data_IF_415783518493
#
_entry.id   IF_415783518493
#
_cell.length_a   1.000
_cell.length_b   1.000
_cell.length_c   1.000
_cell.angle_alpha   90.00
_cell.angle_beta   90.00
_cell.angle_gamma   90.00
#
_symmetry.space_group_name_H-M   'P 1'
#
loop_
_entity.id
_entity.type
_entity.pdbx_description
1 polymer ?
#
# COMPACT_ATOMS: atom_id res chain seq x y z
N UNK A 1 40.03 36.52 -16.09
CA UNK A 1 39.64 35.77 -17.07
C UNK A 1 38.78 34.70 -15.98
N UNK A 2 37.40 34.44 -16.25
CA UNK A 2 36.96 33.72 -15.94
C UNK A 2 36.47 32.94 -17.23
N UNK A 3 37.24 31.63 -16.65
CA UNK A 3 37.29 30.09 -17.90
C UNK A 3 35.90 29.72 -16.92
N UNK A 4 34.73 30.05 -17.53
CA UNK A 4 33.44 29.18 -18.00
C UNK A 4 33.76 27.61 -18.16
N UNK A 5 33.00 26.67 -17.61
CA UNK A 5 32.74 25.28 -17.31
C UNK A 5 32.57 25.16 -19.07
N UNK A 6 33.66 24.30 -19.27
CA UNK A 6 33.39 23.77 -20.61
C UNK A 6 32.02 23.09 -21.13
N UNK A 7 31.27 23.28 -22.48
CA UNK A 7 30.38 22.55 -23.08
C UNK A 7 29.68 21.41 -22.39
N UNK A 8 30.93 20.45 -22.16
CA UNK A 8 30.74 18.80 -21.80
C UNK A 8 30.58 18.99 -20.75
N UNK A 9 30.72 19.68 -19.70
CA UNK A 9 30.72 20.47 -18.45
C UNK A 9 29.22 20.69 -17.98
N UNK A 10 28.70 21.60 -18.68
CA UNK A 10 27.61 22.38 -18.35
C UNK A 10 26.34 21.18 -18.93
N UNK A 11 26.95 20.05 -20.23
CA UNK A 11 25.83 18.87 -20.83
C UNK A 11 25.93 17.99 -19.62
N UNK A 12 26.74 17.69 -18.66
CA UNK A 12 27.13 16.76 -17.62
C UNK A 12 25.82 17.49 -16.32
N UNK A 13 26.56 18.66 -16.11
CA UNK A 13 25.27 19.42 -15.20
C UNK A 13 23.88 19.71 -15.35
N UNK A 14 23.34 19.72 -16.78
CA UNK A 14 22.23 19.82 -17.30
C UNK A 14 21.89 18.35 -17.11
N UNK A 15 22.20 17.01 -17.34
CA UNK A 15 22.00 16.22 -17.17
C UNK A 15 21.55 15.46 -15.72
N UNK A 16 22.46 15.47 -15.48
CA UNK A 16 22.68 15.14 -14.10
C UNK A 16 20.89 16.08 -13.52
N UNK A 17 21.36 17.40 -13.53
CA UNK A 17 20.09 18.42 -12.88
C UNK A 17 18.68 17.83 -13.57
N UNK A 18 18.50 17.40 -14.76
CA UNK A 18 17.71 17.02 -15.41
C UNK A 18 17.01 15.52 -14.91
N UNK A 19 17.90 14.91 -14.43
CA UNK A 19 17.49 13.56 -13.81
C UNK A 19 17.06 13.71 -12.53
N UNK A 20 18.07 14.49 -11.50
CA UNK A 20 17.45 15.34 -10.01
C UNK A 20 15.83 15.56 -10.61
N UNK A 21 15.11 15.92 -11.38
CA UNK A 21 13.80 16.15 -11.67
C UNK A 21 12.84 15.29 -11.36
N UNK A 22 13.56 14.02 -11.99
CA UNK A 22 12.31 13.00 -11.87
C UNK A 22 12.32 12.06 -10.79
N UNK A 23 10.68 12.10 -10.86
CA UNK A 23 10.91 10.87 -9.95
C UNK A 23 10.68 9.86 -10.27
N UNK A 24 11.22 8.81 -9.53
CA UNK A 24 11.63 7.18 -9.77
C UNK A 24 10.49 6.69 -10.13
N UNK A 25 10.23 6.20 -11.30
CA UNK A 25 9.47 5.39 -12.20
C UNK A 25 8.77 3.88 -11.19
N UNK A 26 7.22 4.28 -10.86
CA UNK A 26 6.51 2.84 -10.62
C UNK A 26 6.17 2.16 -11.52
N UNK A 27 5.66 0.86 -11.10
CA UNK A 27 4.75 -0.40 -12.00
C UNK A 27 3.49 0.79 -12.87
N UNK A 28 3.51 0.46 -13.59
CA UNK A 28 1.94 0.38 -14.74
C UNK A 28 0.60 -0.39 -13.52
N UNK A 29 -0.16 0.56 -13.75
CA UNK A 29 -1.60 -0.01 -13.42
C UNK A 29 -1.86 -1.54 -13.64
N UNK A 30 -2.00 -2.06 -12.91
CA UNK A 30 -2.23 -3.12 -12.68
C UNK A 30 -4.20 -4.08 -13.18
N UNK A 31 -5.29 -3.57 -13.09
CA UNK A 31 -6.32 -3.71 -12.89
C UNK A 31 -6.88 -2.89 -14.25
N UNK A 32 -7.56 -1.46 -14.07
CA UNK A 32 -8.32 -0.70 -15.29
C UNK A 32 -7.47 0.28 -16.10
N UNK A 33 -5.80 -0.05 -15.90
CA UNK A 33 -5.49 1.17 -16.46
C UNK A 33 -5.29 2.51 -16.24
N UNK A 34 -6.39 2.64 -14.47
CA UNK A 34 -6.49 3.96 -14.10
C UNK A 34 -5.21 4.12 -13.12
N UNK A 35 -4.81 5.20 -13.11
CA UNK A 35 -3.73 5.72 -12.45
C UNK A 35 -3.76 5.88 -10.50
N UNK A 36 -4.77 5.88 -10.43
CA UNK A 36 -5.53 5.48 -8.70
C UNK A 36 -6.42 4.66 -8.95
N UNK A 37 -6.58 3.79 -8.42
CA UNK A 37 -7.77 2.22 -8.20
C UNK A 37 -8.04 2.74 -6.87
N UNK A 38 -9.88 2.38 -6.80
CA UNK A 38 -10.74 2.52 -5.79
C UNK A 38 -10.96 0.77 -5.34
N UNK A 39 -10.65 0.21 -4.73
CA UNK A 39 -11.44 -0.89 -5.00
C UNK A 39 -11.93 -1.41 -3.40
N UNK A 40 -13.35 -1.98 -3.67
CA UNK A 40 -14.21 -2.74 -2.78
C UNK A 40 -13.92 -4.36 -2.00
N UNK A 41 -13.24 -4.48 -1.08
CA UNK A 41 -13.60 -5.31 -0.40
C UNK A 41 -13.66 -5.50 1.49
N UNK A 42 -15.47 -5.36 0.93
CA UNK A 42 -16.64 -5.50 2.18
C UNK A 42 -17.25 -7.18 1.80
N UNK A 43 -17.63 -7.02 2.55
CA UNK A 43 -18.32 -8.35 2.52
C UNK A 43 -19.90 -8.51 2.18
N UNK A 44 -20.03 -7.27 1.55
CA UNK A 44 -21.50 -6.47 1.13
C UNK A 44 -22.05 -7.76 0.18
N UNK A 45 -21.74 -8.98 -0.28
CA UNK A 45 -22.06 -9.72 -0.84
C UNK A 45 -23.42 -10.50 -0.06
N UNK A 46 -23.18 -10.64 1.24
CA UNK A 46 -24.08 -11.39 2.16
C UNK A 46 -25.29 -10.38 2.32
N UNK A 47 -25.63 -8.89 2.09
CA UNK A 47 -26.83 -8.29 2.15
C UNK A 47 -27.90 -8.60 1.31
N UNK A 48 -27.47 -9.44 0.70
CA UNK A 48 -28.26 -9.89 -0.61
C UNK A 48 -29.04 -11.26 0.09
N UNK A 49 -28.52 -12.00 0.29
CA UNK A 49 -29.22 -13.27 0.32
C UNK A 49 -29.60 -13.64 1.94
N UNK A 50 -29.05 -12.77 2.83
CA UNK A 50 -29.14 -13.04 4.36
C UNK A 50 -30.00 -11.53 4.82
N UNK A 51 -30.16 -10.41 4.52
CA UNK A 51 -31.02 -9.52 5.09
C UNK A 51 -32.05 -8.77 3.78
N UNK A 52 -31.87 -9.57 2.57
CA UNK A 52 -33.23 -8.91 1.33
C UNK A 52 -32.48 -7.56 0.90
N UNK A 53 -31.44 -6.73 0.82
CA UNK A 53 -30.42 -6.00 0.91
C UNK A 53 -29.79 -5.57 -0.16
N UNK A 54 -30.21 -6.20 -1.21
CA UNK A 54 -28.53 -6.34 -1.86
C UNK A 54 -28.40 -4.23 -2.95
N UNK A 55 -26.82 -4.41 -2.13
CA UNK A 55 -26.24 -3.09 -2.67
C UNK A 55 -26.44 -3.30 -4.38
N UNK A 56 -27.02 -1.58 -4.57
CA UNK A 56 -27.71 -1.31 -6.22
C UNK A 56 -26.10 -1.56 -6.93
N UNK A 57 -25.91 -2.39 -7.75
CA UNK A 57 -24.87 -2.79 -9.33
C UNK A 57 -24.60 -2.04 -9.93
N UNK A 58 -24.91 -0.44 -10.04
CA UNK A 58 -24.38 0.50 -10.42
C UNK A 58 -23.81 1.48 -9.65
N UNK A 59 -24.12 1.18 -8.43
CA UNK A 59 -23.14 2.29 -7.17
C UNK A 59 -21.65 1.26 -7.40
N UNK A 60 -21.88 -0.08 -7.22
CA UNK A 60 -20.39 -0.97 -6.94
C UNK A 60 -19.81 -1.05 -8.67
N UNK A 61 -20.15 -0.84 -9.53
CA UNK A 61 -19.45 -0.07 -10.66
C UNK A 61 -18.65 0.95 -10.84
N UNK A 62 -18.52 1.60 -9.81
CA UNK A 62 -18.08 2.57 -9.20
C UNK A 62 -16.02 2.51 -8.40
N UNK A 63 -16.35 0.74 -8.15
CA UNK A 63 -14.99 0.77 -8.15
C UNK A 63 -14.35 -0.16 -8.90
N UNK A 64 -12.90 0.14 -9.16
CA UNK A 64 -12.31 -0.82 -10.52
C UNK A 64 -12.22 -2.11 -10.04
N UNK A 65 -12.17 -2.35 -8.59
CA UNK A 65 -12.10 -4.06 -8.39
C UNK A 65 -12.65 -4.11 -7.12
N UNK A 66 -13.67 -5.35 -7.29
CA UNK A 66 -14.35 -5.86 -6.33
C UNK A 66 -14.17 -7.37 -5.76
N UNK A 67 -13.81 -7.50 -4.42
CA UNK A 67 -13.67 -8.47 -3.80
C UNK A 67 -14.44 -9.02 -2.43
N UNK A 68 -14.13 -10.11 -2.05
CA UNK A 68 -14.96 -9.89 -0.03
C UNK A 68 -13.49 -10.61 0.56
N UNK A 69 -13.17 -10.13 1.63
CA UNK A 69 -13.00 -10.72 2.99
C UNK A 69 -12.93 -12.62 3.24
N UNK A 70 -14.47 -12.74 2.93
CA UNK A 70 -15.16 -13.97 3.47
C UNK A 70 -14.13 -15.30 2.69
N UNK A 71 -13.92 -16.27 3.60
CA UNK A 71 -13.09 -17.23 3.64
C UNK A 71 -13.95 -17.85 2.08
N UNK A 72 -14.61 -18.33 1.98
CA UNK A 72 -15.01 -18.71 0.62
C UNK A 72 -15.24 -18.20 -0.82
N UNK A 73 -14.57 -16.88 -0.87
CA UNK A 73 -14.51 -16.01 -1.98
C UNK A 73 -12.83 -16.26 -2.22
N UNK A 74 -12.69 -16.85 -3.21
CA UNK A 74 -11.29 -17.61 -4.07
C UNK A 74 -11.21 -17.08 -5.54
N UNK A 75 -9.99 -16.90 -6.10
CA UNK A 75 -9.78 -16.48 -6.94
C UNK A 75 -10.18 -15.10 -7.55
N UNK A 76 -10.08 -13.98 -6.56
CA UNK A 76 -10.36 -12.52 -6.42
C UNK A 76 -9.31 -11.81 -6.97
N UNK A 77 -9.39 -10.89 -7.94
CA UNK A 77 -8.31 -9.63 -8.21
C UNK A 77 -7.59 -9.16 -6.71
N UNK A 78 -8.10 -9.62 -5.60
CA UNK A 78 -7.71 -8.99 -4.65
C UNK A 78 -7.85 -10.26 -3.79
N UNK A 79 -7.36 -10.72 -2.96
CA UNK A 79 -6.56 -11.74 -2.04
C UNK A 79 -6.29 -11.06 -0.73
N UNK A 80 -6.91 -11.77 0.51
CA UNK A 80 -6.15 -11.12 1.63
C UNK A 80 -5.54 -12.61 2.38
N UNK A 81 -5.02 -12.95 2.62
CA UNK A 81 -4.08 -13.85 3.40
C UNK A 81 -4.47 -14.10 5.19
N UNK A 82 -5.53 -13.92 5.51
CA UNK A 82 -5.64 -14.08 7.03
C UNK A 82 -4.54 -15.39 8.09
N UNK A 83 -4.55 -15.14 9.22
CA UNK A 83 -3.28 -16.13 9.98
C UNK A 83 -3.62 -17.37 9.79
N UNK A 84 -4.95 -18.00 9.18
CA UNK A 84 -5.32 -19.26 8.89
C UNK A 84 -4.95 -19.35 7.82
N UNK A 85 -5.29 -18.62 6.72
CA UNK A 85 -5.33 -19.19 5.21
C UNK A 85 -3.95 -19.14 4.60
N UNK A 86 -2.25 -18.75 4.86
CA UNK A 86 -1.40 -19.06 4.55
C UNK A 86 -0.02 -19.92 5.19
N UNK A 87 -0.11 -20.78 4.71
CA UNK A 87 1.41 -21.95 5.92
C UNK A 87 0.79 -21.95 7.11
N UNK A 88 1.80 -22.41 7.94
CA UNK A 88 1.70 -22.71 9.54
C UNK A 88 2.16 -20.99 10.58
N UNK A 89 1.63 -20.27 10.39
CA UNK A 89 1.96 -18.94 10.93
C UNK A 89 1.50 -19.49 12.42
N UNK A 90 2.88 -19.06 13.41
CA UNK A 90 2.86 -19.32 14.62
C UNK A 90 2.37 -18.14 15.67
N UNK A 91 0.98 -18.42 16.24
CA UNK A 91 0.59 -17.36 17.07
C UNK A 91 -0.16 -18.05 18.44
N UNK A 92 -0.77 -17.42 19.15
CA UNK A 92 -1.60 -17.52 20.07
C UNK A 92 -3.08 -17.50 19.48
N UNK A 93 -4.24 -18.40 19.75
CA UNK A 93 -5.50 -18.26 19.76
C UNK A 93 -5.88 -17.69 20.50
N UNK A 94 -7.30 -17.42 20.91
CA UNK A 94 -8.56 -16.72 21.40
C UNK A 94 -8.13 -17.01 22.80
N UNK A 95 -7.79 -18.36 23.15
CA UNK A 95 -8.07 -18.96 24.68
C UNK A 95 -6.53 -18.85 24.92
N UNK A 96 -5.40 -18.52 24.23
CA UNK A 96 -4.22 -17.92 24.72
C UNK A 96 -2.99 -19.36 24.45
N UNK A 97 -3.76 -19.99 23.45
CA UNK A 97 -2.82 -21.34 23.69
C UNK A 97 -1.82 -21.17 22.20
N UNK A 98 -0.85 -21.64 22.48
CA UNK A 98 0.24 -21.81 21.45
C UNK A 98 -0.28 -22.47 20.12
N UNK A 99 -0.38 -21.98 18.71
CA UNK A 99 -0.84 -22.70 17.82
C UNK A 99 0.72 -22.14 16.87
N UNK A 100 0.71 -23.77 15.75
CA UNK A 100 2.44 -23.71 15.14
C UNK A 100 3.57 -23.23 15.72
N UNK A 101 3.68 -23.53 17.45
CA UNK A 101 5.09 -23.43 18.85
C UNK A 101 4.42 -21.53 19.06
N UNK A 102 3.85 -20.94 18.34
CA UNK A 102 2.76 -19.80 19.09
C UNK A 102 4.49 -18.31 18.78
N UNK A 103 5.56 -18.52 18.76
CA UNK A 103 6.55 -17.84 18.76
C UNK A 103 7.50 -18.37 17.06
N UNK A 104 7.88 -17.47 16.45
CA UNK A 104 8.57 -17.85 14.96
C UNK A 104 9.22 -18.69 15.54
N UNK A 105 10.56 -18.59 16.60
CA UNK A 105 11.71 -19.26 16.64
C UNK A 105 11.58 -20.49 16.97
N UNK A 106 10.04 -21.14 17.95
CA UNK A 106 9.40 -22.21 18.09
C UNK A 106 8.81 -23.01 17.26
N UNK A 107 8.46 -22.21 15.95
CA UNK A 107 7.53 -23.07 14.81
C UNK A 107 8.67 -23.49 13.66
N UNK A 108 8.31 -24.67 12.88
CA UNK A 108 8.75 -24.95 12.56
C UNK A 108 8.79 -24.09 10.78
N UNK A 109 10.01 -23.69 10.56
CA UNK A 109 9.63 -22.96 9.00
C UNK A 109 9.27 -23.53 7.85
N UNK A 110 10.37 -25.07 7.79
CA UNK A 110 10.28 -25.92 6.65
C UNK A 110 8.74 -26.52 6.43
N UNK A 111 7.85 -26.80 7.73
CA UNK A 111 6.38 -27.27 7.31
C UNK A 111 5.44 -26.58 6.77
N UNK A 112 5.81 -24.75 7.75
CA UNK A 112 5.07 -23.56 6.93
C UNK A 112 5.44 -23.59 5.23
N UNK A 113 6.67 -23.48 4.74
CA UNK A 113 6.65 -23.46 3.32
C UNK A 113 6.22 -24.97 2.58
N UNK A 114 6.11 -26.10 2.87
CA UNK A 114 5.68 -27.12 2.18
C UNK A 114 3.61 -26.65 2.22
N UNK A 115 3.47 -26.27 3.39
CA UNK A 115 1.66 -25.94 3.29
C UNK A 115 1.36 -24.52 2.65
N UNK A 116 2.60 -24.06 1.78
CA UNK A 116 2.14 -22.70 1.39
C UNK A 116 1.64 -22.61 -0.33
N UNK A 117 2.03 -23.95 -0.88
CA UNK A 117 1.85 -24.12 -2.49
C UNK A 117 0.31 -24.64 -2.22
N UNK A 118 -0.23 -25.59 -1.56
CA UNK A 118 -2.02 -25.66 -1.54
C UNK A 118 -2.38 -24.27 -0.99
N UNK A 119 -2.02 -23.84 -0.21
CA UNK A 119 -2.74 -22.85 0.48
C UNK A 119 -2.93 -21.41 -0.48
N UNK A 120 -1.68 -21.21 -1.41
CA UNK A 120 -2.16 -20.02 -2.86
C UNK A 120 -2.45 -21.33 -3.77
N UNK A 121 -3.17 -22.48 -3.77
CA UNK A 121 -3.63 -22.71 -4.74
C UNK A 121 -5.10 -22.81 -4.83
N UNK A 122 -5.50 -22.88 -3.82
CA UNK A 122 -6.70 -22.38 -3.17
C UNK A 122 -7.45 -21.52 -3.69
N UNK A 123 -6.61 -20.58 -2.73
CA UNK A 123 -6.96 -18.51 -3.30
C UNK A 123 -6.58 -18.24 -4.85
N UNK A 124 -5.77 -18.72 -5.01
CA UNK A 124 -4.73 -18.16 -6.23
C UNK A 124 -4.81 -18.94 -7.70
N UNK A 125 -5.52 -19.57 -8.06
CA UNK A 125 -6.41 -20.64 -8.59
C UNK A 125 -5.32 -20.67 -10.22
N UNK A 126 -5.12 -19.76 -10.37
CA UNK A 126 -4.65 -19.09 -11.99
C UNK A 126 -3.08 -18.13 -11.74
N UNK A 127 -2.59 -18.82 -13.01
CA UNK A 127 -1.11 -17.51 -13.27
C UNK A 127 -1.55 -15.90 -13.40
N UNK A 128 -2.30 -15.86 -13.84
CA UNK A 128 -3.30 -14.55 -14.49
C UNK A 128 -4.80 -14.30 -14.39
N UNK A 129 -5.28 -13.69 -14.64
CA UNK A 129 -4.36 -12.51 -14.25
C UNK A 129 -3.57 -11.78 -13.43
N UNK A 130 -3.27 -10.24 -13.11
CA UNK A 130 -2.50 -9.89 -12.62
C UNK A 130 -3.55 -9.62 -11.04
N UNK A 131 -2.98 -9.62 -9.84
CA UNK A 131 -3.94 -9.24 -8.49
C UNK A 131 -3.05 -8.57 -7.43
N UNK A 132 -3.77 -8.19 -6.39
CA UNK A 132 -3.11 -8.05 -5.18
C UNK A 132 -3.65 -9.52 -4.24
N UNK A 133 -2.07 -9.77 -3.13
CA UNK A 133 -2.10 -10.64 -2.85
C UNK A 133 -1.61 -10.43 -1.35
N UNK A 134 -2.46 -10.27 -0.30
CA UNK A 134 -2.38 -9.17 1.26
C UNK A 134 -2.02 -10.49 2.17
N UNK A 135 -0.76 -10.17 2.43
CA UNK A 135 -0.72 -11.10 3.86
C UNK A 135 -1.25 -10.72 4.76
N UNK A 136 -1.83 -10.83 5.99
CA UNK A 136 -2.71 -10.22 6.92
C UNK A 136 -2.29 -11.09 8.11
N UNK A 137 -0.98 -10.45 9.00
CA UNK A 137 -0.47 -11.21 10.09
C UNK A 137 -0.36 -10.08 10.56
N UNK A 138 -0.92 -10.34 11.53
CA UNK A 138 -1.01 -8.88 13.12
C UNK A 138 -1.07 -9.40 13.97
N UNK A 139 -1.01 -10.84 14.68
CA UNK A 139 -0.56 -11.65 15.54
C UNK A 139 0.31 -11.65 16.70
N UNK A 140 1.95 -11.02 15.84
CA UNK A 140 3.17 -10.27 16.46
C UNK A 140 3.71 -9.45 15.17
N UNK A 141 4.83 -8.79 15.64
CA UNK A 141 5.82 -7.56 14.68
C UNK A 141 6.92 -8.17 14.80
N UNK A 142 7.77 -8.04 13.86
CA UNK A 142 8.85 -8.37 13.74
C UNK A 142 10.17 -7.93 14.49
N UNK A 143 9.70 -6.64 14.82
CA UNK A 143 10.37 -5.88 15.42
C UNK A 143 10.46 -6.05 17.08
N UNK A 144 11.07 -6.29 17.78
CA UNK A 144 11.00 -6.77 19.07
C UNK A 144 9.95 -6.34 19.81
N UNK A 145 10.23 -4.69 20.17
CA UNK A 145 10.00 -3.94 20.69
C UNK A 145 8.65 -3.43 20.99
N UNK A 146 7.94 -3.79 19.50
CA UNK A 146 6.65 -3.58 18.95
C UNK A 146 5.83 -4.32 19.36
N UNK A 147 6.34 -5.46 20.03
CA UNK A 147 5.55 -6.52 20.71
C UNK A 147 4.98 -5.67 22.35
N UNK A 148 4.25 -5.00 22.24
CA UNK A 148 4.18 -4.40 23.56
C UNK A 148 2.03 -4.83 24.18
N UNK A 149 1.70 -4.15 25.02
CA UNK A 149 0.40 -5.03 25.53
C UNK A 149 0.06 -6.27 25.22
N UNK A 150 -1.33 -6.32 24.37
CA UNK A 150 -1.72 -7.98 24.35
C UNK A 150 -0.20 -8.38 23.10
N UNK A 151 0.29 -8.27 22.70
CA UNK A 151 1.62 -8.75 22.08
C UNK A 151 2.85 -9.29 23.08
N UNK A 152 3.00 -8.71 24.19
CA UNK A 152 3.70 -9.23 25.14
C UNK A 152 3.82 -10.46 25.82
N UNK A 153 3.26 -11.26 24.98
CA UNK A 153 2.53 -12.81 25.19
C UNK A 153 3.96 -13.46 24.60
N UNK A 154 4.13 -13.00 23.48
CA UNK A 154 5.39 -13.50 22.42
C UNK A 154 6.79 -13.30 23.16
N UNK A 155 6.85 -11.92 23.73
CA UNK A 155 8.34 -11.64 24.45
C UNK A 155 8.23 -12.34 25.51
N UNK A 156 7.25 -12.42 26.63
CA UNK A 156 6.92 -13.42 27.88
C UNK A 156 7.41 -15.08 27.26
N UNK A 157 7.11 -15.36 26.27
CA UNK A 157 7.15 -17.07 25.79
C UNK A 157 8.42 -17.27 25.06
N UNK A 158 9.18 -16.10 24.37
CA UNK A 158 11.01 -16.30 24.12
C UNK A 158 11.76 -15.93 25.11
N UNK A 159 11.51 -15.45 26.05
CA UNK A 159 12.29 -15.83 27.02
C UNK A 159 12.52 -16.81 28.43
N UNK A 160 10.99 -17.58 28.08
CA UNK A 160 10.76 -18.35 28.62
C UNK A 160 11.51 -19.48 28.00
N UNK A 161 11.48 -19.47 26.74
CA UNK A 161 12.42 -20.67 25.99
C UNK A 161 13.87 -20.49 26.27
N UNK A 162 14.16 -19.48 26.00
CA UNK A 162 15.80 -19.22 26.38
C UNK A 162 16.20 -19.40 28.13
N UNK A 163 15.26 -19.27 28.89
CA UNK A 163 15.59 -19.81 30.50
C UNK A 163 15.25 -21.31 30.51
N UNK A 164 14.69 -21.89 30.05
CA UNK A 164 14.43 -23.58 29.55
C UNK A 164 16.19 -24.31 29.35
N UNK A 165 16.49 -23.77 28.46
CA UNK A 165 17.95 -24.29 27.76
C UNK A 165 19.37 -23.50 28.28
N UNK A 166 18.72 -22.45 28.88
CA UNK A 166 20.23 -21.66 29.75
C UNK A 166 19.44 -21.30 31.23
N UNK A 167 19.59 -22.96 31.80
CA UNK A 167 18.72 -22.20 33.78
C UNK A 167 19.46 -21.26 34.34
N UNK A 168 21.18 -21.31 34.08
CA UNK A 168 22.17 -20.86 34.79
C UNK A 168 22.13 -19.09 34.16
N UNK A 169 21.78 -18.70 33.25
CA UNK A 169 21.66 -17.05 32.88
C UNK A 169 21.73 -16.32 33.38
N UNK A 170 21.98 -15.33 34.05
CA UNK A 170 21.44 -14.28 33.93
C UNK A 170 20.07 -13.53 33.42
N UNK A 171 19.42 -13.05 34.02
CA UNK A 171 18.20 -12.60 33.11
C UNK A 171 18.09 -11.40 32.10
N UNK A 172 19.04 -10.98 32.65
CA UNK A 172 19.28 -9.83 30.98
C UNK A 172 20.16 -10.50 30.07
N UNK A 173 21.23 -11.63 30.20
CA UNK A 173 21.50 -12.43 29.01
C UNK A 173 20.09 -13.09 28.61
N UNK A 174 19.36 -14.05 28.92
CA UNK A 174 18.01 -14.11 28.51
C UNK A 174 17.21 -13.17 27.80
N UNK A 175 17.06 -11.92 28.00
CA UNK A 175 16.58 -11.03 27.53
C UNK A 175 17.14 -10.95 26.17
N UNK A 176 18.15 -10.41 25.87
CA UNK A 176 18.96 -10.27 24.83
C UNK A 176 19.19 -11.25 23.61
N UNK A 177 19.05 -12.21 24.15
CA UNK A 177 18.81 -13.95 23.74
C UNK A 177 17.76 -13.91 22.58
N UNK A 178 16.61 -13.70 23.76
CA UNK A 178 15.28 -14.22 23.23
C UNK A 178 14.97 -13.16 22.05
N UNK A 179 15.51 -12.20 22.38
CA UNK A 179 15.03 -10.83 21.25
C UNK A 179 15.91 -10.96 20.33
N UNK A 180 17.04 -11.66 19.99
CA UNK A 180 17.62 -12.02 18.79
C UNK A 180 17.24 -12.97 17.88
N UNK A 181 16.69 -14.28 19.22
CA UNK A 181 16.18 -15.28 18.48
C UNK A 181 14.53 -15.16 17.95
N UNK A 182 14.18 -14.19 18.70
CA UNK A 182 12.52 -13.93 17.93
C UNK A 182 12.62 -12.81 16.76
N UNK A 183 13.29 -12.09 16.85
CA UNK A 183 13.80 -11.10 15.41
C UNK A 183 14.31 -11.72 13.95
N UNK A 184 15.47 -12.68 14.67
CA UNK A 184 16.06 -13.65 13.35
C UNK A 184 14.93 -14.62 12.62
N UNK A 185 13.99 -15.42 13.71
CA UNK A 185 12.98 -16.13 13.39
C UNK A 185 12.07 -15.39 12.46
N UNK A 186 11.08 -14.06 13.54
CA UNK A 186 10.12 -13.16 12.47
C UNK A 186 10.81 -12.82 10.95
N UNK A 187 11.90 -12.49 10.95
CA UNK A 187 12.39 -12.04 9.54
C UNK A 187 12.73 -13.21 8.66
N UNK A 188 13.03 -14.48 8.94
CA UNK A 188 13.24 -15.58 8.51
C UNK A 188 11.82 -16.50 7.75
N UNK A 189 10.46 -16.27 8.48
CA UNK A 189 8.89 -16.45 8.41
C UNK A 189 8.79 -15.91 7.48
N UNK A 190 8.60 -14.46 7.54
CA UNK A 190 7.97 -13.44 6.68
C UNK A 190 9.10 -12.95 5.11
N UNK A 191 10.31 -13.17 5.08
CA UNK A 191 11.13 -13.41 4.46
C UNK A 191 10.98 -14.31 3.26
N UNK A 192 10.63 -15.54 3.55
CA UNK A 192 11.02 -17.01 2.39
C UNK A 192 9.33 -17.17 2.31
N UNK A 193 8.54 -16.58 3.00
CA UNK A 193 6.87 -16.48 2.34
C UNK A 193 6.91 -15.48 1.65
N UNK A 194 7.06 -14.57 1.49
CA UNK A 194 7.10 -13.54 0.25
C UNK A 194 8.15 -13.99 -1.05
N UNK A 195 9.24 -14.42 -0.62
CA UNK A 195 9.89 -15.48 -1.57
C UNK A 195 9.47 -16.35 -2.71
N UNK A 196 8.78 -17.47 -1.38
CA UNK A 196 8.08 -18.49 -1.91
C UNK A 196 6.65 -18.28 -2.97
N UNK A 197 5.97 -17.25 -2.42
CA UNK A 197 4.93 -16.88 -2.81
C UNK A 197 4.57 -15.94 -4.43
N UNK A 198 6.08 -15.01 -4.38
CA UNK A 198 6.13 -14.19 -5.45
C UNK A 198 6.32 -14.94 -6.51
N UNK A 199 7.72 -16.57 -5.89
CA UNK A 199 8.00 -17.25 -7.04
C UNK A 199 6.86 -17.79 -7.72
N UNK A 200 6.36 -18.22 -6.98
CA UNK A 200 4.68 -19.32 -7.31
C UNK A 200 3.84 -18.06 -8.04
N UNK A 201 3.43 -17.26 -7.21
CA UNK A 201 2.27 -16.13 -8.40
C UNK A 201 3.52 -15.18 -8.55
N UNK A 202 4.17 -14.84 -9.27
CA UNK A 202 4.78 -13.30 -10.01
C UNK A 202 3.88 -12.41 -10.63
N UNK A 203 2.86 -12.50 -11.04
CA UNK A 203 1.77 -11.62 -11.15
C UNK A 203 1.74 -11.02 -10.53
N UNK A 204 1.31 -11.55 -9.24
CA UNK A 204 0.40 -10.98 -8.13
C UNK A 204 1.28 -9.90 -7.51
N UNK A 205 1.17 -8.76 -6.75
CA UNK A 205 1.46 -7.71 -5.81
C UNK A 205 1.61 -8.46 -4.58
N UNK A 206 2.12 -8.37 -3.96
CA UNK A 206 2.56 -9.54 -2.62
C UNK A 206 3.46 -7.77 -1.89
N UNK A 207 2.66 -8.79 -1.15
CA UNK A 207 3.09 -7.21 0.58
C UNK A 207 2.08 -8.00 1.32
N UNK A 208 2.67 -7.35 2.95
CA UNK A 208 1.97 -7.49 4.21
C UNK A 208 1.37 -6.29 4.45
N UNK A 209 -0.04 -6.61 4.93
CA UNK A 209 -1.08 -5.62 5.72
C UNK A 209 -0.47 -4.95 6.96
N UNK A 210 -0.69 -3.71 6.89
CA UNK A 210 0.00 -2.98 8.07
C UNK A 210 1.33 -2.40 7.53
N UNK A 211 1.71 -2.63 6.60
CA UNK A 211 3.18 -2.26 6.71
C UNK A 211 3.32 -1.38 5.37
N UNK A 212 4.87 -0.28 5.60
CA UNK A 212 5.11 0.24 6.82
C UNK A 212 3.62 0.94 8.07
N UNK A 213 3.96 0.85 9.29
CA UNK A 213 2.95 1.27 10.08
C UNK A 213 4.01 2.70 10.78
N UNK A 214 3.27 3.93 10.65
CA UNK A 214 3.67 5.16 11.14
C UNK A 214 3.79 5.42 12.40
N UNK A 215 2.87 4.21 13.26
CA UNK A 215 2.51 4.67 14.55
C UNK A 215 1.92 6.11 15.27
N UNK A 216 1.63 7.14 14.35
CA UNK A 216 0.78 8.83 14.56
C UNK A 216 -0.15 8.75 15.73
N UNK A 217 -0.04 7.73 16.59
CA UNK A 217 -1.64 7.83 17.55
C UNK A 217 -0.94 8.73 18.76
N UNK A 218 -0.56 9.54 18.70
CA UNK A 218 -0.09 10.29 20.14
C UNK A 218 -1.07 11.64 20.01
N UNK A 219 -2.04 11.88 19.14
CA UNK A 219 -3.15 12.25 18.94
C UNK A 219 -4.39 12.39 20.31
N UNK A 220 -3.92 11.15 20.86
CA UNK A 220 -4.85 10.00 21.84
C UNK A 220 -4.44 11.18 23.79
N UNK A 221 -3.49 11.68 23.17
CA UNK A 221 -2.50 12.15 24.53
C UNK A 221 -2.11 13.51 24.40
N UNK A 222 -1.71 14.14 22.62
CA UNK A 222 -1.51 15.63 22.36
C UNK A 222 -1.95 16.15 21.48
N UNK A 223 -3.48 15.94 21.51
CA UNK A 223 -4.43 16.99 20.73
C UNK A 223 -3.89 18.25 20.18
N UNK A 224 -3.59 19.04 21.05
CA UNK A 224 -2.97 20.28 20.75
C UNK A 224 -2.18 20.18 20.00
N UNK A 225 -1.20 19.68 20.41
CA UNK A 225 0.31 19.95 19.48
C UNK A 225 0.90 18.73 18.44
N UNK A 226 -0.45 17.67 18.04
CA UNK A 226 -0.47 16.94 17.12
C UNK A 226 -0.57 17.05 15.86
N UNK A 227 1.36 16.89 15.38
CA UNK A 227 1.49 16.92 14.09
C UNK A 227 1.14 15.93 12.69
N UNK A 228 0.93 14.54 13.81
CA UNK A 228 0.33 13.46 12.81
C UNK A 228 1.60 12.99 11.62
N UNK A 229 3.29 13.58 12.89
CA UNK A 229 4.43 13.07 11.91
C UNK A 229 4.57 11.18 12.39
N UNK A 230 4.94 10.81 12.00
CA UNK A 230 5.71 9.24 12.36
C UNK A 230 6.44 10.10 13.24
N UNK A 231 7.10 9.41 14.46
CA UNK A 231 7.85 9.46 15.54
C UNK A 231 9.13 8.86 15.09
N UNK A 232 10.18 9.79 15.00
CA UNK A 232 11.72 9.48 14.07
C UNK A 232 12.49 8.48 14.65
N UNK A 233 11.61 7.66 15.92
CA UNK A 233 12.41 6.04 16.26
C UNK A 233 11.59 4.84 15.60
N UNK A 234 10.28 5.85 14.63
CA UNK A 234 9.61 4.44 14.18
C UNK A 234 10.17 4.47 12.83
N UNK A 235 10.08 5.43 12.57
CA UNK A 235 11.22 5.93 10.71
C UNK A 235 12.27 5.16 10.83
N UNK A 236 13.35 5.16 11.71
CA UNK A 236 14.55 4.35 11.64
C UNK A 236 14.23 2.93 12.02
N UNK A 237 13.20 2.47 12.49
CA UNK A 237 12.38 1.02 12.86
C UNK A 237 12.09 0.57 11.49
N UNK A 238 11.36 1.33 10.87
CA UNK A 238 10.92 1.08 9.31
C UNK A 238 12.63 0.59 8.64
N UNK A 239 13.65 1.46 8.93
CA UNK A 239 14.52 1.17 7.83
C UNK A 239 15.33 0.19 8.17
N UNK A 240 15.03 -0.42 9.31
CA UNK A 240 15.57 -1.90 9.49
C UNK A 240 14.82 -2.85 9.23
N UNK A 241 13.79 -2.92 8.41
CA UNK A 241 12.75 -3.53 7.47
C UNK A 241 13.50 -3.17 6.11
N UNK A 242 14.45 -3.09 5.65
CA UNK A 242 15.22 -3.10 4.83
C UNK A 242 14.68 -4.49 3.94
N UNK A 243 14.78 -5.33 4.42
CA UNK A 243 14.69 -6.48 3.84
C UNK A 243 13.27 -7.02 3.58
N UNK A 244 12.08 -6.70 4.19
CA UNK A 244 10.60 -7.12 3.79
C UNK A 244 10.44 -5.47 2.84
N UNK A 245 11.40 -4.45 2.57
CA UNK A 245 10.73 -3.71 1.40
C UNK A 245 11.35 -4.33 0.34
N UNK A 246 12.66 -4.64 0.31
CA UNK A 246 12.83 -5.20 -0.98
C UNK A 246 12.15 -6.48 -1.53
N UNK A 247 12.00 -7.24 -0.40
CA UNK A 247 10.99 -8.83 -0.91
C UNK A 247 9.70 -8.56 -1.04
N UNK A 248 8.73 -7.22 -0.92
CA UNK A 248 7.74 -6.89 -1.80
C UNK A 248 7.78 -6.39 -2.73
N UNK A 249 6.37 -6.64 -3.63
CA UNK A 249 6.39 -6.18 -4.94
C UNK A 249 4.96 -5.00 -4.79
N UNK A 250 4.15 -4.82 -3.46
CA UNK A 250 3.37 -3.72 -2.75
C UNK A 250 3.70 -3.56 -1.67
N UNK A 251 3.06 -2.08 -1.10
CA UNK A 251 3.03 -2.12 0.41
C UNK A 251 1.63 -1.73 0.70
N UNK A 252 1.21 -2.08 1.28
CA UNK A 252 -0.54 -2.10 2.27
C UNK A 252 -0.01 -1.23 3.50
N UNK A 253 -0.32 -0.23 3.35
CA UNK A 253 -0.43 0.72 4.79
C UNK A 253 -2.11 0.95 5.22
N UNK A 254 -2.05 0.60 6.41
CA UNK A 254 -3.36 1.34 6.91
C UNK A 254 -3.33 2.55 7.23
N UNK A 255 -4.72 2.91 7.06
CA UNK A 255 -4.86 4.88 7.30
C UNK A 255 -6.63 4.67 8.08
N UNK A 256 -6.89 3.81 8.75
CA UNK A 256 -8.23 3.53 9.14
C UNK A 256 -8.71 4.74 10.36
N UNK A 257 -9.01 5.67 10.02
CA UNK A 257 -9.13 6.71 10.33
C UNK A 257 -10.74 6.14 11.73
N UNK A 258 -10.27 7.07 12.85
CA UNK A 258 -10.61 6.75 14.42
C UNK A 258 -11.67 7.78 13.94
N UNK A 259 -13.21 8.02 14.76
CA UNK A 259 -13.99 8.93 15.32
C UNK A 259 -13.59 10.03 15.80
N UNK A 260 -12.74 10.00 16.74
CA UNK A 260 -12.32 10.90 17.24
C UNK A 260 -11.38 12.15 16.91
N UNK A 261 -11.27 11.74 15.46
CA UNK A 261 -10.65 12.32 14.43
C UNK A 261 -11.00 12.89 13.09
N UNK A 262 -12.62 12.84 12.95
CA UNK A 262 -13.64 12.56 12.24
C UNK A 262 -13.12 14.34 12.10
N UNK A 263 -13.46 14.88 10.65
CA UNK A 263 -13.44 16.10 9.99
C UNK A 263 -12.59 16.82 10.33
N UNK A 264 -11.63 16.60 10.62
CA UNK A 264 -10.31 17.70 11.36
C UNK A 264 -9.27 17.52 10.41
N UNK A 265 -8.05 19.00 10.66
CA UNK A 265 -6.90 18.61 10.07
C UNK A 265 -6.10 17.68 10.58
N UNK A 266 -6.52 17.27 12.07
CA UNK A 266 -5.57 16.61 12.64
C UNK A 266 -5.90 14.82 11.85
N UNK A 267 -7.10 14.48 11.50
CA UNK A 267 -7.64 13.24 10.59
C UNK A 267 -6.68 13.16 9.38
N UNK A 268 -6.68 14.41 8.51
CA UNK A 268 -5.83 14.57 7.21
C UNK A 268 -4.58 14.40 7.87
N UNK A 269 -3.58 15.02 9.23
CA UNK A 269 -2.24 14.46 8.92
C UNK A 269 -1.68 13.39 9.17
N UNK A 270 -2.73 12.60 10.36
CA UNK A 270 -2.86 11.29 10.58
C UNK A 270 -2.91 10.28 9.22
N UNK A 271 -3.51 10.83 8.01
CA UNK A 271 -3.59 9.21 6.79
C UNK A 271 -2.33 10.27 6.28
N UNK A 272 -2.15 11.60 5.98
CA UNK A 272 -1.14 11.97 4.93
C UNK A 272 0.52 11.14 5.92
N UNK A 273 0.87 11.69 6.83
CA UNK A 273 2.34 11.24 7.21
C UNK A 273 2.35 9.62 7.23
N UNK A 274 1.33 8.56 7.65
CA UNK A 274 0.94 7.53 7.25
C UNK A 274 1.32 6.94 5.28
N UNK A 275 0.73 7.38 4.46
CA UNK A 275 0.81 7.17 3.40
C UNK A 275 2.33 7.43 2.47
N UNK A 276 2.90 8.86 3.22
CA UNK A 276 4.16 9.57 3.15
C UNK A 276 5.31 8.44 3.73
N UNK A 277 5.03 7.87 5.25
CA UNK A 277 6.15 6.96 5.36
C UNK A 277 5.90 5.66 4.08
N UNK A 278 5.08 5.19 3.90
CA UNK A 278 4.80 3.80 2.84
C UNK A 278 5.55 4.47 1.51
N UNK A 279 5.32 5.54 0.81
CA UNK A 279 5.63 6.54 -0.39
C UNK A 279 7.44 6.34 -0.02
N UNK A 280 7.75 6.48 1.47
CA UNK A 280 9.22 6.75 1.48
C UNK A 280 9.75 5.41 1.58
N UNK A 281 9.65 4.34 2.28
CA UNK A 281 9.92 2.80 2.03
C UNK A 281 9.82 2.46 0.73
N UNK A 282 8.59 2.63 -0.21
CA UNK A 282 8.73 2.59 -1.56
C UNK A 282 9.74 2.84 -2.42
N UNK A 283 10.04 3.88 -2.22
CA UNK A 283 10.98 4.59 -2.90
C UNK A 283 12.77 4.30 -2.96
N UNK A 284 12.69 3.98 -1.70
CA UNK A 284 14.26 3.80 -1.19
C UNK A 284 15.31 2.43 -1.90
N UNK A 285 14.25 0.92 -1.94
CA UNK A 285 14.65 -0.28 -1.60
C UNK A 285 15.38 -0.81 -3.05
N UNK A 286 14.25 -0.55 -4.03
CA UNK A 286 14.34 -1.01 -5.54
C UNK A 286 14.86 -0.37 -6.56
N UNK A 287 16.54 -0.27 -6.62
CA UNK A 287 17.02 0.70 -7.56
C UNK A 287 16.15 0.95 -8.63
N UNK A 288 15.52 0.70 -9.35
CA UNK A 288 15.25 1.21 -10.77
C UNK A 288 13.30 1.49 -11.19
N UNK A 289 12.78 1.64 -9.56
CA UNK A 289 11.25 1.75 -9.90
C UNK A 289 10.72 1.78 -8.07
N UNK A 290 10.00 2.55 -7.84
CA UNK A 290 9.46 2.53 -6.38
C UNK A 290 8.27 1.74 -6.92
N UNK A 291 7.90 0.70 -5.16
CA UNK A 291 6.89 0.25 -5.12
C UNK A 291 5.53 0.55 -5.16
N UNK A 292 4.56 0.14 -6.14
CA UNK A 292 3.04 0.57 -5.94
C UNK A 292 2.77 0.51 -4.54
N UNK A 293 2.24 1.78 -4.09
CA UNK A 293 1.22 1.49 -2.81
C UNK A 293 -0.33 1.44 -2.98
N UNK A 294 -0.85 0.45 -2.07
CA UNK A 294 -2.26 0.16 -2.04
C UNK A 294 -2.93 0.19 -0.50
N UNK A 295 -3.19 1.64 -0.31
CA UNK A 295 -3.53 1.82 0.88
C UNK A 295 -4.88 1.53 1.86
N UNK A 296 -4.70 0.75 2.45
CA UNK A 296 -5.63 0.21 3.49
C UNK A 296 -6.96 1.43 4.25
N UNK A 297 -8.15 1.48 3.88
CA UNK A 297 -8.82 2.41 4.43
C UNK A 297 -10.54 1.87 4.43
N UNK A 298 -11.31 2.07 5.10
CA UNK A 298 -12.67 1.93 5.87
C UNK A 298 -13.48 2.58 4.55
N UNK A 299 -14.91 2.59 4.28
CA UNK A 299 -16.02 3.58 4.22
C UNK A 299 -16.60 4.13 5.13
N UNK A 300 -16.09 3.41 6.76
CA UNK A 300 -16.45 4.28 7.73
C UNK A 300 -15.19 4.33 8.51
N UNK A 301 -15.43 5.07 10.29
CA UNK A 301 -14.70 5.44 11.27
C UNK A 301 -14.50 3.83 11.49
N UNK A 302 -12.72 3.79 12.24
CA UNK A 302 -12.89 3.23 12.92
C UNK A 302 -13.67 2.57 14.14
N UNK A 303 -14.00 1.28 14.18
CA UNK A 303 -15.07 0.59 15.46
C UNK A 303 -15.90 0.98 15.04
N UNK A 304 -16.65 1.65 14.22
CA UNK A 304 -17.66 2.17 14.23
C UNK A 304 -18.81 2.30 12.68
N UNK A 305 -19.58 1.76 12.56
CA UNK A 305 -20.30 1.96 11.10
C UNK A 305 -20.65 3.40 10.10
N UNK A 306 -20.77 4.49 11.16
CA UNK A 306 -20.61 5.75 10.08
C UNK A 306 -19.55 5.65 9.38
N UNK A 307 -20.51 6.25 7.88
CA UNK A 307 -19.55 6.79 7.29
C UNK A 307 -19.05 7.81 7.37
N UNK A 308 -17.95 7.68 6.73
CA UNK A 308 -16.85 8.95 6.84
C UNK A 308 -17.54 9.77 6.27
N UNK A 309 -17.12 11.25 6.68
CA UNK A 309 -17.69 12.55 6.43
C UNK A 309 -17.23 13.11 4.79
N UNK A 310 -17.77 13.82 4.17
CA UNK A 310 -17.15 14.51 2.53
C UNK A 310 -15.45 15.08 3.34
N UNK A 311 -15.09 15.61 4.17
CA UNK A 311 -14.14 15.82 4.17
C UNK A 311 -13.24 14.60 5.01
N UNK A 312 -13.62 13.55 5.39
CA UNK A 312 -12.88 12.37 5.70
C UNK A 312 -12.51 11.47 4.64
N UNK A 313 -13.53 12.04 3.41
CA UNK A 313 -13.33 10.96 2.37
C UNK A 313 -11.73 11.99 1.54
N UNK A 314 -11.97 13.17 1.51
CA UNK A 314 -11.08 14.05 1.40
C UNK A 314 -9.28 13.75 1.76
N UNK A 315 -9.80 13.74 3.09
CA UNK A 315 -8.12 13.16 3.77
C UNK A 315 -8.17 11.94 3.80
N UNK A 316 -9.03 11.12 3.01
CA UNK A 316 -8.31 9.08 3.14
C UNK A 316 -8.26 9.32 1.66
N UNK A 317 -9.03 9.14 1.20
CA UNK A 317 -9.19 8.83 -0.49
C UNK A 317 -8.30 9.88 -1.23
N UNK A 318 -8.71 10.99 -1.19
CA UNK A 318 -8.47 12.01 -1.97
C UNK A 318 -6.40 12.36 -1.10
N UNK A 319 -6.22 12.63 -0.43
CA UNK A 319 -4.97 12.02 0.18
C UNK A 319 -4.13 11.66 -0.26
N UNK A 320 -4.64 10.06 -0.07
CA UNK A 320 -3.77 9.01 -0.79
C UNK A 320 -3.75 9.01 -2.37
N UNK A 321 -4.95 9.47 -3.50
CA UNK A 321 -4.41 9.94 -4.39
C UNK A 321 -3.77 10.92 -5.28
N UNK A 322 -3.91 11.94 -4.07
CA UNK A 322 -2.99 13.12 -4.26
C UNK A 322 -1.45 12.91 -3.77
N UNK A 323 -1.18 12.06 -2.88
CA UNK A 323 0.19 11.62 -2.65
C UNK A 323 0.86 10.64 -3.29
N UNK A 324 -0.02 10.10 -4.37
CA UNK A 324 0.72 9.08 -5.47
C UNK A 324 0.68 8.11 -5.43
N UNK A 325 -0.01 7.61 -4.34
CA UNK A 325 -0.75 6.03 -3.99
C UNK A 325 -1.25 5.57 -5.61
N UNK A 326 -0.99 3.74 -5.54
CA UNK A 326 -1.80 3.38 -6.56
C UNK A 326 -3.09 3.47 -6.29
N UNK A 327 -3.47 3.18 -5.43
CA UNK A 327 -5.15 3.15 -5.25
C UNK A 327 -5.15 2.87 -3.73
N UNK A 328 -6.63 2.95 -3.34
CA UNK A 328 -7.06 2.49 -1.89
C UNK A 328 -7.55 1.23 -2.01
N UNK A 329 -7.85 0.24 -0.91
CA UNK A 329 -8.42 -0.74 -0.13
C UNK A 329 -9.51 -0.32 0.64
N UNK A 330 -10.99 -0.57 -0.13
CA UNK A 330 -12.38 0.14 1.01
C UNK A 330 -12.22 -1.45 1.76
N UNK A 331 -11.72 -1.45 3.06
CA UNK A 331 -11.81 -2.92 3.85
C UNK A 331 -12.79 -2.78 4.65
N UNK A 332 -13.78 -4.04 4.67
CA UNK A 332 -14.78 -4.01 5.72
C UNK A 332 -14.55 -5.31 6.56
N UNK A 333 -15.26 -5.59 7.86
CA UNK A 333 -15.28 -6.88 8.55
C UNK A 333 -16.88 -7.25 8.02
N UNK A 334 -17.13 -8.46 9.02
CA UNK A 334 -18.63 -9.31 9.56
C UNK A 334 -19.89 -8.06 9.75
N UNK A 335 -19.23 -7.11 10.56
CA UNK A 335 -19.95 -5.83 11.27
C UNK A 335 -20.66 -5.35 9.90
N UNK A 336 -20.37 -5.02 8.90
CA UNK A 336 -21.08 -4.47 7.57
C UNK A 336 -22.62 -4.96 6.97
N UNK A 337 -22.63 -6.34 7.72
CA UNK A 337 -23.61 -7.24 6.87
C UNK A 337 -24.59 -7.71 8.39
N UNK A 338 -24.31 -7.31 9.46
CA UNK A 338 -24.75 -7.68 10.39
C UNK A 338 -26.75 -7.44 10.95
N UNK A 339 -27.05 -6.46 9.93
CA UNK A 339 -28.19 -6.52 9.77
C UNK A 339 -29.21 -5.94 8.69
N UNK A 340 -30.54 -5.80 8.46
CA UNK A 340 -30.99 -4.77 7.36
C UNK A 340 -30.68 -4.05 7.50
N UNK A 341 -31.06 -3.23 8.27
CA UNK A 341 -30.46 -1.67 9.33
C UNK A 341 -29.30 -1.65 8.66
N UNK A 342 -28.29 -2.38 9.28
CA UNK A 342 -26.32 -2.24 8.47
C UNK A 342 -26.47 -2.11 6.84
N UNK A 343 -26.88 -3.48 6.39
CA UNK A 343 -27.15 -3.05 4.38
C UNK A 343 -27.58 -2.11 4.26
N UNK A 344 -29.11 -1.55 4.88
CA UNK A 344 -29.65 -0.43 4.41
C UNK A 344 -28.49 0.62 4.48
N UNK A 345 -28.00 1.06 5.65
CA UNK A 345 -27.52 2.23 5.96
C UNK A 345 -25.87 2.56 5.22
N UNK A 346 -25.62 1.59 4.67
CA UNK A 346 -24.41 1.61 3.90
C UNK A 346 -25.00 1.68 2.70
N UNK A 347 -25.59 1.18 1.83
CA UNK A 347 -26.58 1.29 0.40
C UNK A 347 -26.65 2.87 0.41
N UNK A 348 -27.38 3.19 1.33
CA UNK A 348 -28.13 5.35 1.33
C UNK A 348 -26.66 5.48 1.04
N UNK A 349 -25.25 5.43 2.37
CA UNK A 349 -23.74 5.98 2.13
C UNK A 349 -23.42 5.46 1.17
N UNK A 350 -23.55 4.82 0.25
CA UNK A 350 -22.56 4.51 -0.75
C UNK A 350 -23.25 5.20 -1.83
N UNK A 351 -24.73 5.32 -2.10
CA UNK A 351 -25.29 6.00 -2.97
C UNK A 351 -25.13 7.50 -2.93
N UNK A 352 -25.41 8.04 -1.25
CA UNK A 352 -25.22 9.81 -1.97
C UNK A 352 -23.73 9.97 -1.54
N UNK A 353 -23.27 9.06 -0.84
CA UNK A 353 -21.57 10.16 -0.33
C UNK A 353 -20.79 9.33 -1.59
N UNK A 354 -20.16 8.24 -0.99
CA UNK A 354 -19.13 7.08 -1.51
C UNK A 354 -19.23 7.05 -2.70
N UNK A 355 -19.86 6.71 -3.58
CA UNK A 355 -20.23 6.65 -5.14
C UNK A 355 -19.17 8.46 -5.99
N UNK A 356 -20.24 8.53 -5.84
CA UNK A 356 -20.10 10.74 -5.85
C UNK A 356 -18.51 10.88 -5.74
N UNK A 357 -17.96 10.65 -4.95
CA UNK A 357 -16.88 11.11 -4.33
C UNK A 357 -15.65 10.11 -4.67
N UNK A 358 -15.43 8.93 -5.46
CA UNK A 358 -15.28 7.70 -5.97
C UNK A 358 -15.12 7.96 -6.94
N UNK A 359 -16.56 8.28 -8.17
CA UNK A 359 -15.91 8.64 -9.11
C UNK A 359 -15.61 10.04 -9.67
N UNK A 360 -15.18 11.05 -8.65
CA UNK A 360 -14.49 12.71 -9.12
C UNK A 360 -13.04 11.97 -8.73
N UNK A 361 -12.69 11.54 -7.49
CA UNK A 361 -11.09 11.36 -7.38
C UNK A 361 -10.87 10.03 -8.74
N UNK A 362 -11.47 9.91 -8.67
CA UNK A 362 -10.69 8.10 -10.18
C UNK A 362 -10.43 9.27 -11.61
N UNK A 363 -11.61 9.91 -11.45
CA UNK A 363 -11.71 10.81 -13.24
C UNK A 363 -10.34 11.67 -12.85
N UNK A 364 -10.86 12.50 -11.62
CA UNK A 364 -9.66 13.10 -11.84
C UNK A 364 -8.30 13.23 -11.49
N UNK A 365 -7.96 12.20 -11.09
CA UNK A 365 -6.34 11.45 -11.42
C UNK A 365 -6.50 10.75 -12.84
N UNK A 366 -7.15 10.45 -13.33
CA UNK A 366 -7.11 9.72 -14.73
C UNK A 366 -6.87 10.91 -15.68
N UNK A 367 -7.77 12.01 -15.70
CA UNK A 367 -7.79 13.47 -16.17
C UNK A 367 -6.36 13.74 -16.60
N UNK A 368 -5.62 14.08 -14.85
CA UNK A 368 -4.33 14.41 -14.98
C UNK A 368 -3.78 13.62 -15.22
N UNK A 369 -3.25 12.66 -15.47
CA UNK A 369 -2.56 11.78 -16.33
C UNK A 369 -2.81 11.75 -17.41
N UNK A 370 -3.97 11.93 -18.03
CA UNK A 370 -3.90 12.18 -19.62
C UNK A 370 -3.18 13.57 -19.95
N UNK A 371 -3.87 14.47 -19.68
CA UNK A 371 -3.20 15.68 -19.82
C UNK A 371 -1.72 16.27 -19.81
N UNK A 372 -1.14 15.82 -18.15
CA UNK A 372 0.06 16.17 -18.34
C UNK A 372 1.07 14.94 -17.95
N UNK A 373 0.67 13.88 -17.96
CA UNK A 373 1.54 12.81 -18.07
C UNK A 373 1.85 12.06 -19.18
N UNK A 374 1.03 12.30 -20.49
CA UNK A 374 0.86 11.71 -21.49
C UNK A 374 -0.16 10.58 -21.46
N UNK A 375 -0.66 9.74 -20.35
CA UNK A 375 -1.36 8.91 -20.07
C UNK A 375 0.01 7.54 -19.36
N UNK A 376 0.78 8.23 -19.23
CA UNK A 376 2.19 7.13 -18.97
C UNK A 376 2.88 7.48 -17.49
N UNK A 377 1.81 8.15 -16.92
CA UNK A 377 2.42 8.43 -15.39
C UNK A 377 1.12 9.08 -14.65
N UNK A 378 1.00 8.64 -13.45
CA UNK A 378 0.49 9.14 -12.59
C UNK A 378 0.78 10.89 -12.37
N UNK A 379 -0.28 11.69 -11.89
CA UNK A 379 0.21 12.85 -10.98
C UNK A 379 0.24 12.83 -9.26
N UNK A 380 1.44 13.62 -8.98
CA UNK A 380 1.53 13.63 -7.57
C UNK A 380 1.72 15.09 -7.13
N UNK A 381 1.61 14.87 -5.79
CA UNK A 381 1.46 16.57 -5.17
C UNK A 381 2.92 17.55 -5.01
N UNK A 382 2.98 18.26 -5.38
CA UNK A 382 4.47 18.70 -5.12
C UNK A 382 5.07 18.68 -4.10
N UNK A 383 4.07 19.47 -3.45
CA UNK A 383 4.52 20.07 -1.68
C UNK A 383 3.57 18.99 -0.83
N UNK A 384 4.22 18.15 -0.36
CA UNK A 384 3.28 16.92 0.43
C UNK A 384 2.47 17.56 1.51
N UNK A 385 2.76 18.51 2.01
CA UNK A 385 2.26 19.28 3.25
C UNK A 385 1.02 20.23 2.49
N UNK A 386 0.71 20.72 1.22
CA UNK A 386 -0.30 21.75 0.74
C UNK A 386 -1.41 20.89 0.41
N UNK A 387 -2.82 21.53 1.08
CA UNK A 387 -3.91 21.36 0.92
C UNK A 387 -4.29 21.45 -0.22
N UNK A 388 -4.00 20.23 -1.57
CA UNK A 388 -4.03 20.51 -2.64
C UNK A 388 -4.44 18.74 -2.96
N UNK A 389 -5.79 18.45 -3.76
CA UNK A 389 -6.34 17.44 -3.95
C UNK A 389 -6.56 17.17 -5.42
N UNK A 390 -6.64 15.99 -5.84
CA UNK A 390 -6.96 16.04 -7.29
C UNK A 390 -8.46 15.34 -7.68
N UNK A 391 -9.06 16.45 -7.84
CA UNK A 391 -10.49 16.89 -7.84
C UNK A 391 -11.49 17.06 -9.05
N UNK A 392 -12.67 16.98 -9.68
CA UNK A 392 -13.39 17.43 -10.96
C UNK A 392 -13.56 18.92 -10.02
N UNK A 393 -13.08 19.74 -11.19
CA UNK A 393 -13.85 20.71 -10.81
C UNK A 393 -14.95 21.68 -11.39
N UNK A 394 -15.53 21.50 -10.58
CA UNK A 394 -17.49 21.83 -9.96
C UNK A 394 -17.62 23.21 -11.54
N UNK A 395 -16.61 24.19 -11.85
CA UNK A 395 -17.12 24.95 -13.01
C UNK A 395 -16.59 24.62 -13.85
N UNK A 396 -16.00 23.15 -14.51
CA UNK A 396 -15.45 22.77 -15.66
C UNK A 396 -16.46 21.40 -15.75
N UNK A 397 -16.94 20.43 -14.82
CA UNK A 397 -17.31 19.18 -15.25
C UNK A 397 -18.16 19.15 -14.09
N UNK A 398 -19.88 18.00 -14.28
CA UNK A 398 -20.92 17.92 -13.69
C UNK A 398 -20.85 16.32 -13.78
N UNK A 399 -21.47 15.84 -12.40
CA UNK A 399 -21.43 14.49 -12.23
C UNK A 399 -22.87 14.26 -12.23
N UNK A 400 -23.04 13.81 -13.73
CA UNK A 400 -24.56 13.16 -14.49
C UNK A 400 -24.72 11.63 -14.20
N UNK A 401 -26.40 11.07 -14.51
CA UNK A 401 -26.56 9.52 -14.24
C UNK A 401 -26.39 8.96 -15.59
N UNK A 402 -25.41 7.97 -15.64
CA UNK A 402 -25.01 7.16 -16.75
C UNK A 402 -25.97 6.25 -16.78
N UNK A 403 -26.87 6.31 -18.42
CA UNK A 403 -27.60 5.17 -19.08
C UNK A 403 -27.48 4.00 -19.02
N UNK A 404 -25.57 3.68 -19.27
CA UNK A 404 -25.22 2.80 -20.01
C UNK A 404 -24.90 1.46 -19.21
N UNK A 405 -25.31 0.27 -19.36
CA UNK A 405 -25.51 -0.66 -18.89
C UNK A 405 -24.27 -1.13 -17.93
N UNK A 406 -22.98 -0.91 -18.77
CA UNK A 406 -21.27 -1.07 -17.86
C UNK A 406 -21.24 0.05 -17.21
N UNK A 407 -21.68 0.82 -16.99
CA UNK A 407 -21.11 2.20 -16.48
C UNK A 407 -21.49 2.65 -14.88
N UNK A 408 -20.56 3.10 -13.57
CA UNK A 408 -21.02 3.57 -12.67
C UNK A 408 -22.55 4.20 -13.02
N UNK A 409 -23.51 3.64 -11.53
CA UNK A 409 -24.53 5.22 -11.53
C UNK A 409 -23.88 6.44 -11.59
N UNK A 410 -23.14 6.98 -11.93
CA UNK A 410 -22.34 8.56 -12.08
C UNK A 410 -21.34 8.76 -13.55
N UNK A 411 -21.54 9.24 -13.84
CA UNK A 411 -20.13 9.74 -14.81
C UNK A 411 -19.74 11.60 -15.05
N UNK A 412 -18.57 11.63 -14.87
CA UNK A 412 -18.35 13.41 -15.56
C UNK A 412 -18.93 13.58 -16.67
N UNK A 413 -19.47 14.84 -16.67
CA UNK A 413 -19.47 15.66 -18.05
C UNK A 413 -19.07 16.93 -18.29
N UNK A 414 -17.86 17.22 -19.22
CA UNK A 414 -17.07 18.40 -19.30
C UNK A 414 -15.87 18.10 -19.90
N UNK A 415 -15.17 18.88 -19.62
CA UNK A 415 -13.80 18.47 -19.93
C UNK A 415 -12.74 19.76 -19.39
N UNK A 416 -11.35 19.60 -19.37
CA UNK A 416 -10.22 20.58 -18.88
C UNK A 416 -10.26 21.41 -19.12
N UNK A 417 -10.94 22.87 -18.35
CA UNK A 417 -10.54 24.19 -18.63
C UNK A 417 -9.17 24.47 -18.67
N UNK A 418 -8.72 25.58 -19.41
CA UNK A 418 -7.17 26.11 -19.15
C UNK A 418 -6.76 26.61 -17.74
N UNK A 419 -8.25 27.37 -17.07
CA UNK A 419 -7.65 26.64 -15.24
C UNK A 419 -6.95 25.78 -14.85
N UNK A 420 -7.96 24.70 -14.87
CA UNK A 420 -7.84 23.30 -14.25
C UNK A 420 -6.36 22.71 -14.69
N UNK A 421 -6.41 22.96 -16.20
CA UNK A 421 -4.53 22.89 -16.75
C UNK A 421 -3.44 23.42 -15.44
N UNK A 422 -3.78 24.85 -15.70
CA UNK A 422 -2.57 25.89 -15.00
C UNK A 422 -2.46 24.90 -13.54
N UNK A 423 -3.81 25.15 -12.89
CA UNK A 423 -3.77 24.31 -11.38
C UNK A 423 -3.45 22.68 -11.43
N UNK A 424 -3.56 21.80 -12.45
CA UNK A 424 -2.49 20.78 -12.53
C UNK A 424 -1.27 20.97 -12.43
N UNK A 425 -0.73 21.85 -13.53
CA UNK A 425 0.84 22.45 -13.82
C UNK A 425 1.44 22.70 -12.79
N UNK A 426 0.69 23.54 -11.56
CA UNK A 426 1.30 24.32 -10.67
C UNK A 426 1.27 23.30 -9.75
N UNK A 427 0.48 22.33 -9.20
CA UNK A 427 0.53 21.89 -7.69
C UNK A 427 0.88 20.37 -7.64
N UNK A 428 0.88 19.93 -9.44
CA UNK A 428 1.26 18.49 -9.09
C UNK A 428 2.13 18.15 -10.28
N UNK A 429 3.37 17.15 -10.41
CA UNK A 429 4.66 16.63 -11.72
C UNK A 429 4.23 15.01 -11.39
N UNK A 430 4.68 14.78 -12.57
CA UNK A 430 4.43 13.32 -13.03
C UNK A 430 5.48 12.24 -12.21
N UNK A 431 4.99 11.12 -11.35
CA UNK A 431 5.64 9.95 -11.37
C UNK A 431 5.28 9.04 -12.30
N UNK A 432 6.33 8.76 -13.96
CA UNK A 432 6.16 7.72 -14.85
C UNK A 432 6.05 6.50 -14.48
N UNK A 433 5.08 5.54 -15.43
CA UNK A 433 5.63 4.57 -15.16
C UNK A 433 6.29 3.43 -15.71
N UNK A 434 7.04 2.28 -15.34
CA UNK A 434 7.92 1.44 -15.81
C UNK A 434 8.02 2.02 -17.59
N UNK A 435 9.35 1.90 -17.66
CA UNK A 435 9.69 2.12 -19.43
C UNK A 435 9.47 3.41 -19.89
N UNK A 436 9.22 4.31 -19.32
CA UNK A 436 8.62 5.87 -19.52
C UNK A 436 9.60 6.95 -18.56
N UNK A 437 9.97 8.11 -19.40
CA UNK A 437 10.60 9.14 -18.72
C UNK A 437 10.04 10.75 -18.72
N UNK A 438 10.67 11.62 -19.07
CA UNK A 438 10.82 12.84 -19.13
C UNK A 438 9.62 13.42 -18.18
N UNK A 439 10.13 14.36 -17.89
CA UNK A 439 8.67 15.30 -16.74
C UNK A 439 7.28 15.31 -17.24
N UNK A 440 6.94 15.01 -18.14
CA UNK A 440 5.66 14.52 -18.11
C UNK A 440 5.38 13.15 -18.90
N UNK A 441 6.53 12.52 -18.57
CA UNK A 441 6.73 10.81 -19.18
C UNK A 441 5.97 10.67 -20.90
N UNK A 442 6.63 11.68 -21.59
CA UNK A 442 6.75 11.82 -22.90
C UNK A 442 7.84 11.08 -23.25
N UNK A 443 8.65 10.35 -23.33
CA UNK A 443 9.25 9.32 -23.82
C UNK A 443 9.60 8.26 -23.20
N UNK A 444 9.57 7.01 -24.14
CA UNK A 444 9.52 5.60 -24.50
C UNK A 444 11.42 5.36 -24.16
N UNK A 445 11.15 4.97 -23.47
CA UNK A 445 13.01 4.59 -22.65
C UNK A 445 12.70 3.12 -23.17
N UNK A 446 11.77 2.25 -23.52
CA UNK A 446 11.97 0.90 -24.55
C UNK A 446 12.21 0.91 -25.83
N UNK A 447 12.26 1.95 -26.86
CA UNK A 447 12.61 2.16 -27.72
C UNK A 447 14.07 2.40 -27.77
N UNK A 448 14.39 3.32 -27.02
CA UNK A 448 15.97 3.62 -26.50
C UNK A 448 16.92 2.98 -26.51
N UNK A 449 15.99 1.59 -25.88
CA UNK A 449 17.15 0.26 -25.42
C UNK A 449 17.29 -0.45 -26.29
N UNK A 450 16.35 -0.43 -27.23
CA UNK A 450 16.02 -1.30 -28.91
C UNK A 450 17.08 -1.90 -29.60
N UNK A 451 18.53 -0.94 -29.54
CA UNK A 451 19.47 -1.89 -29.77
C UNK A 451 20.54 -2.56 -29.31
N UNK A 452 19.95 -3.17 -27.86
CA UNK A 452 20.45 -4.72 -27.35
C UNK A 452 19.32 -5.19 -27.20
N UNK A 453 18.96 -5.62 -27.55
CA UNK A 453 17.68 -7.20 -26.81
C UNK A 453 18.44 -8.27 -26.57
N UNK A 454 18.54 -8.55 -25.30
CA UNK A 454 18.46 -9.66 -24.71
C UNK A 454 18.48 -10.22 -23.11
N UNK A 455 17.28 -10.91 -23.54
CA UNK A 455 16.68 -11.77 -21.96
C UNK A 455 17.11 -10.93 -20.73
N UNK A 456 15.80 -10.45 -20.36
CA UNK A 456 15.37 -10.72 -18.56
C UNK A 456 14.78 -12.03 -18.12
N UNK A 457 16.10 -12.50 -17.97
CA UNK A 457 16.16 -13.96 -17.00
C UNK A 457 16.84 -13.45 -15.80
N UNK A 458 16.37 -14.06 -14.47
CA UNK A 458 17.48 -13.76 -13.48
C UNK A 458 18.83 -13.87 -13.41
N UNK A 459 19.60 -12.50 -12.78
CA UNK A 459 21.27 -12.31 -13.03
C UNK A 459 21.19 -12.36 -11.48
N UNK A 460 22.01 -13.93 -11.20
CA UNK A 460 22.98 -14.51 -10.25
C UNK A 460 24.06 -13.60 -10.31
N UNK A 461 24.59 -13.01 -8.47
CA UNK A 461 25.57 -12.45 -8.88
C UNK A 461 26.50 -13.28 -8.84
N UNK A 462 27.68 -12.66 -9.86
CA UNK A 462 28.97 -13.08 -9.92
C UNK A 462 29.52 -12.16 -10.69
N UNK A 463 30.17 -11.48 -9.80
CA UNK A 463 32.00 -10.91 -10.25
C UNK A 463 32.10 -9.71 -11.34
N UNK A 464 32.55 -8.36 -10.85
CA UNK A 464 33.70 -8.32 -11.28
C UNK A 464 34.36 -7.08 -10.31
N UNK A 465 35.21 -7.13 -10.10
CA UNK A 465 36.29 -6.42 -8.81
C UNK A 465 37.23 -5.87 -10.40
N UNK A 466 37.90 -4.78 -10.30
CA UNK A 466 39.02 -4.03 -11.21
C UNK A 466 37.94 -3.11 -11.78
N UNK A 467 38.89 -1.73 -12.14
CA UNK A 467 39.78 -1.02 -12.46
C UNK A 467 39.64 0.15 -11.24
N UNK A 468 41.03 0.37 -10.67
CA UNK A 468 40.98 1.79 -10.18
C UNK A 468 42.43 1.87 -9.62
N UNK A 469 43.38 1.90 -10.10
CA UNK A 469 44.93 2.28 -9.87
C UNK A 469 45.17 2.89 -11.41
N UNK A 470 45.76 4.47 -11.78
CA UNK A 470 46.96 4.89 -12.07
C UNK A 470 46.52 6.34 -12.04
N UNK A 471 47.17 6.95 -11.03
CA UNK A 471 47.59 8.33 -10.88
C UNK A 471 48.18 8.92 -9.87
N UNK A 472 49.40 8.35 -9.84
CA UNK A 472 50.47 9.21 -8.95
C UNK A 472 51.62 8.72 -8.90
N UNK A 473 52.71 9.28 -10.26
CA UNK A 473 53.24 9.77 -10.24
C UNK A 473 53.64 10.73 -11.23
#
# INVERSE_FOLDING_TARGET
>A
MWTGLGPAVTLALVLVVAWATELKPTAPPIFTGRPFVVAWDVPTQDCGPRHKMPLDPKDMKAFDVQASPNEGFVNQNITIFYRDRLGMYPHFNSVGRSVHGGVPQNGSLWVHLEMLKGHVEHYIRTQEPAGLAVIDWEDWRPVWVRNWQDKDVYRRLSRHLVAIRHPDWPPERVAKEAQYEFEFAARQFMLETLRFVKAFRPRHLWGFYLFPDCYNHDYVQNWETYTGRCPDVEVSRNDQLAWLWAESTALFPSVYLEETLASSTHGRNFVSFRVQEALRVADVHHANHALPVYVFTRPTYSRGLTGLSEMDLISTIGESAALGAAGVILWGDAGFTTSNETCRRLKDYLTRSLVPYVVNVSWAAQYCSWAQCHGHGRCVRRDPNAHTFLHLSASSFRLVPSHAPDEPRLRPEGELSWADRNHLQMHFRCQCYLGWGGEQCQWDRRRAAGGASGAWAGSHLTGLLAVAVLAFT
#
